data_IF_141313921200
#
_entry.id   IF_141313921200
#
_cell.length_a   1.000
_cell.length_b   1.000
_cell.length_c   1.000
_cell.angle_alpha   90.00
_cell.angle_beta   90.00
_cell.angle_gamma   90.00
#
_symmetry.space_group_name_H-M   'P 1'
#
loop_
_entity.id
_entity.type
_entity.pdbx_description
1 polymer ?
#
# COMPACT_ATOMS: atom_id res chain seq x y z
N UNK A 1 -5.39 8.53 -9.51
CA UNK A 1 -5.09 9.06 -8.05
C UNK A 1 -5.62 8.28 -7.00
N UNK A 2 -6.69 7.35 -7.03
CA UNK A 2 -7.03 7.14 -6.12
C UNK A 2 -5.94 5.14 -5.62
N UNK A 3 -5.98 4.89 -6.68
CA UNK A 3 -4.62 3.15 -6.63
C UNK A 3 -3.80 3.66 -6.21
N UNK A 4 -3.15 4.90 -6.73
CA UNK A 4 -1.72 5.25 -5.97
C UNK A 4 -2.03 5.93 -3.92
N UNK A 5 -3.32 5.97 -3.90
CA UNK A 5 -3.41 6.33 -2.24
C UNK A 5 -4.07 4.66 -1.59
N UNK A 6 -4.25 3.73 -2.51
CA UNK A 6 -4.18 2.56 -2.03
C UNK A 6 -2.64 1.80 -1.65
N UNK A 7 -1.96 2.21 -2.94
CA UNK A 7 -0.14 1.44 -2.83
C UNK A 7 -0.21 2.19 -1.64
N UNK A 8 0.05 3.47 -1.12
CA UNK A 8 0.42 4.33 -0.11
C UNK A 8 0.55 3.99 1.03
N UNK A 9 -1.32 3.32 1.14
CA UNK A 9 -1.63 3.49 2.63
C UNK A 9 -1.21 1.63 2.76
N UNK A 10 -1.20 0.74 1.85
CA UNK A 10 -0.94 -0.53 1.78
C UNK A 10 0.61 -1.20 2.27
N UNK A 11 1.71 -0.29 1.57
CA UNK A 11 2.98 -0.50 1.62
C UNK A 11 3.98 -0.41 3.15
N UNK A 12 3.20 -0.08 3.90
CA UNK A 12 4.22 -0.39 5.12
C UNK A 12 3.68 -1.75 5.88
N UNK A 13 2.53 -2.36 5.46
CA UNK A 13 2.28 -3.45 5.62
C UNK A 13 2.42 -4.98 4.53
N UNK A 14 2.86 -4.15 3.63
CA UNK A 14 3.17 -5.32 2.69
C UNK A 14 3.77 -6.56 2.59
N UNK A 15 4.98 -5.87 3.74
CA UNK A 15 5.72 -6.90 4.07
C UNK A 15 4.99 -7.80 5.44
N UNK A 16 4.09 -7.84 5.97
CA UNK A 16 3.43 -8.81 6.76
C UNK A 16 2.13 -9.92 5.67
N UNK A 17 1.59 -8.78 4.65
CA UNK A 17 0.53 -9.78 3.81
C UNK A 17 1.92 -10.74 2.67
N UNK A 18 2.84 -10.61 2.51
CA UNK A 18 3.85 -10.81 1.92
C UNK A 18 4.02 -12.34 2.89
N UNK A 19 4.31 -12.21 4.13
CA UNK A 19 4.48 -13.36 4.93
C UNK A 19 3.34 -14.39 5.12
N UNK A 20 2.40 -13.43 5.19
CA UNK A 20 1.22 -14.11 6.01
C UNK A 20 0.71 -14.80 4.49
N UNK A 21 0.85 -14.96 3.29
CA UNK A 21 0.50 -15.50 2.44
C UNK A 21 1.25 -16.34 2.16
N UNK A 22 2.66 -16.46 2.47
CA UNK A 22 3.63 -17.53 2.72
C UNK A 22 2.98 -18.73 3.17
N UNK A 23 2.91 -18.11 4.48
CA UNK A 23 2.32 -18.86 5.91
C UNK A 23 1.52 -20.00 5.45
N UNK A 24 0.04 -19.34 4.47
CA UNK A 24 -1.37 -19.71 4.11
C UNK A 24 -0.79 -20.61 2.99
N UNK A 25 0.25 -20.48 2.25
CA UNK A 25 0.49 -21.47 1.15
C UNK A 25 1.03 -22.80 1.95
N UNK A 26 2.31 -22.70 2.70
CA UNK A 26 2.57 -23.62 3.68
C UNK A 26 1.65 -24.42 4.59
N UNK A 27 0.70 -23.99 5.00
CA UNK A 27 -0.17 -24.61 5.66
C UNK A 27 -1.43 -25.05 4.61
N UNK A 28 -1.40 -24.59 3.42
CA UNK A 28 -2.55 -25.70 2.66
C UNK A 28 -1.52 -26.76 2.42
N UNK A 29 -0.17 -26.87 1.93
CA UNK A 29 0.57 -28.14 1.75
C UNK A 29 0.35 -29.10 2.83
N UNK A 30 0.98 -28.71 3.65
CA UNK A 30 0.89 -29.46 4.82
C UNK A 30 -0.33 -30.38 4.84
N UNK A 31 -1.55 -29.54 5.00
CA UNK A 31 -3.04 -30.11 4.92
C UNK A 31 -3.90 -30.58 3.75
N UNK A 32 -2.57 -31.00 2.69
CA UNK A 32 -3.15 -31.20 1.57
C UNK A 32 -3.90 -32.39 1.80
N UNK A 33 -3.91 -33.48 2.53
CA UNK A 33 -4.08 -34.68 3.15
C UNK A 33 -5.11 -34.69 3.57
N UNK A 34 -5.96 -33.63 4.20
CA UNK A 34 -7.25 -33.17 4.71
C UNK A 34 -8.31 -32.97 3.82
N UNK A 35 -7.55 -32.51 2.56
CA UNK A 35 -9.11 -32.06 1.60
C UNK A 35 -8.96 -32.64 0.31
N UNK A 36 -10.59 -32.93 0.52
CA UNK A 36 -11.91 -33.67 0.06
C UNK A 36 -11.83 -33.11 -1.57
N UNK A 37 -10.78 -32.02 -1.92
CA UNK A 37 -10.68 -31.37 -3.23
C UNK A 37 -10.37 -32.18 -4.46
N UNK A 38 -10.50 -32.60 -5.75
CA UNK A 38 -9.43 -32.97 -6.63
C UNK A 38 -7.79 -32.44 -7.03
N UNK A 39 -6.92 -33.15 -6.88
CA UNK A 39 -5.74 -32.59 -6.97
C UNK A 39 -5.38 -31.87 -8.08
N UNK A 40 -5.84 -31.81 -8.94
CA UNK A 40 -5.49 -30.64 -9.91
C UNK A 40 -6.43 -29.29 -9.67
N UNK A 41 -7.92 -29.14 -8.87
CA UNK A 41 -8.17 -27.92 -8.22
C UNK A 41 -7.13 -27.71 -7.16
N UNK A 42 -6.81 -28.66 -6.62
CA UNK A 42 -6.08 -28.22 -5.24
C UNK A 42 -4.82 -27.43 -5.92
N UNK A 43 -3.84 -27.87 -6.91
CA UNK A 43 -2.71 -27.86 -7.26
C UNK A 43 -2.59 -26.42 -8.05
N UNK A 44 -4.02 -26.10 -8.49
CA UNK A 44 -4.65 -24.86 -9.39
C UNK A 44 -4.43 -23.62 -8.56
N UNK A 45 -4.95 -23.67 -7.11
CA UNK A 45 -5.20 -23.02 -6.05
C UNK A 45 -3.82 -22.50 -5.33
N UNK A 46 -2.85 -23.75 -5.34
CA UNK A 46 -1.99 -23.86 -4.80
C UNK A 46 -0.61 -22.69 -5.73
N UNK A 47 -0.71 -22.83 -6.98
CA UNK A 47 -0.22 -21.99 -7.80
C UNK A 47 -0.36 -20.81 -7.73
N UNK A 48 -2.06 -20.28 -7.92
CA UNK A 48 -2.49 -19.13 -7.91
C UNK A 48 -1.67 -18.24 -6.49
N UNK A 49 -1.93 -18.93 -5.49
CA UNK A 49 -1.21 -18.08 -4.10
C UNK A 49 0.06 -18.21 -3.93
N UNK A 50 0.77 -18.99 -4.93
CA UNK A 50 1.81 -18.47 -5.09
C UNK A 50 2.50 -17.27 -5.93
N UNK A 51 1.86 -17.58 -7.84
CA UNK A 51 1.89 -16.21 -7.79
C UNK A 51 1.19 -14.74 -7.69
N UNK A 52 0.35 -14.81 -6.32
CA UNK A 52 0.14 -13.77 -6.12
C UNK A 52 0.54 -12.86 -4.76
N UNK A 53 1.82 -14.06 -4.04
CA UNK A 53 2.70 -13.48 -3.98
C UNK A 53 3.53 -13.25 -4.28
N UNK A 54 4.44 -13.62 -5.36
CA UNK A 54 5.27 -12.98 -6.25
C UNK A 54 4.98 -11.65 -6.56
N UNK A 55 3.82 -11.66 -7.27
CA UNK A 55 3.28 -10.00 -7.37
C UNK A 55 3.58 -9.41 -6.54
N UNK A 56 3.17 -10.11 -5.57
CA UNK A 56 3.20 -8.62 -4.09
C UNK A 56 5.09 -8.44 -4.06
N UNK A 57 5.75 -9.47 -3.76
CA UNK A 57 7.22 -9.16 -3.76
C UNK A 57 7.63 -8.29 -4.64
N UNK A 58 7.32 -8.64 -6.16
CA UNK A 58 7.52 -7.14 -7.31
C UNK A 58 6.82 -6.60 -6.83
N UNK A 59 5.82 -5.92 -6.42
CA UNK A 59 5.33 -4.47 -6.32
C UNK A 59 5.93 -4.14 -5.20
N UNK A 60 6.16 -4.61 -4.03
CA UNK A 60 6.73 -4.20 -2.46
C UNK A 60 8.44 -3.51 -3.32
N UNK A 61 9.09 -4.35 -4.12
CA UNK A 61 10.07 -4.02 -4.96
C UNK A 61 10.58 -2.88 -5.74
N UNK A 62 9.16 -3.18 -6.51
CA UNK A 62 9.26 -1.37 -7.11
C UNK A 62 8.46 0.12 -6.19
N UNK A 63 7.63 -0.14 -5.22
CA UNK A 63 7.80 0.52 -4.03
C UNK A 63 8.79 1.25 -3.04
N UNK A 64 9.74 -0.19 -3.04
CA UNK A 64 10.98 0.47 -2.09
C UNK A 64 11.65 1.19 -3.17
N UNK A 65 11.83 1.08 -4.25
CA UNK A 65 13.16 1.83 -5.02
C UNK A 65 12.47 2.82 -5.03
N UNK A 66 11.17 3.49 -5.08
CA UNK A 66 10.14 4.32 -5.35
C UNK A 66 10.99 5.23 -4.17
N UNK A 67 10.12 4.66 -2.84
CA UNK A 67 10.81 5.79 -1.92
C UNK A 67 11.85 6.03 -1.55
N UNK A 68 12.82 5.20 -1.87
CA UNK A 68 14.23 5.32 -1.82
C UNK A 68 14.75 6.58 -2.88
N UNK A 69 13.63 6.91 -3.90
CA UNK A 69 14.05 8.10 -4.61
C UNK A 69 13.22 9.81 -3.81
N UNK A 70 12.74 9.38 -3.04
CA UNK A 70 11.63 10.46 -1.99
C UNK A 70 12.82 11.09 -1.17
N UNK A 71 13.00 12.21 -1.05
CA UNK A 71 13.54 13.16 0.15
C UNK A 71 12.86 12.92 0.93
N UNK A 72 13.56 12.83 2.63
CA UNK A 72 13.39 12.62 4.05
C UNK A 72 12.29 13.03 4.17
N UNK A 73 11.94 14.55 3.83
CA UNK A 73 10.69 15.59 3.87
C UNK A 73 9.60 15.14 3.06
N UNK A 74 9.52 14.62 2.05
CA UNK A 74 8.74 13.72 0.94
C UNK A 74 7.96 12.31 1.99
N UNK A 75 9.18 11.71 2.28
CA UNK A 75 9.16 10.32 2.86
C UNK A 75 7.89 10.77 4.35
N UNK A 76 8.27 12.03 5.16
CA UNK A 76 7.99 11.87 6.48
C UNK A 76 6.66 12.29 5.88
N UNK A 77 6.41 13.04 4.69
CA UNK A 77 4.47 13.76 4.13
C UNK A 77 4.07 12.28 3.71
N UNK A 78 4.71 11.24 3.90
CA UNK A 78 3.61 10.29 3.20
C UNK A 78 3.10 9.28 4.62
N UNK A 79 4.43 9.25 5.51
CA UNK A 79 4.42 8.12 6.70
C UNK A 79 3.34 9.27 7.35
N UNK A 80 3.58 10.22 7.51
CA UNK A 80 2.17 11.30 8.38
C UNK A 80 0.93 10.80 7.63
N UNK A 81 1.09 11.27 6.43
CA UNK A 81 -0.52 10.77 5.23
C UNK A 81 -1.28 9.74 5.59
N UNK A 82 -0.59 8.59 5.07
CA UNK A 82 -0.69 7.29 4.92
C UNK A 82 -0.46 6.28 5.76
N UNK A 83 0.70 6.48 6.84
CA UNK A 83 0.78 5.17 8.07
C UNK A 83 0.49 5.52 9.02
N UNK A 84 -0.11 6.75 9.28
CA UNK A 84 -0.38 7.37 10.89
C UNK A 84 0.55 7.52 11.75
N UNK A 85 2.23 8.18 11.09
CA UNK A 85 3.15 7.91 12.19
C UNK A 85 3.34 9.09 11.80
N UNK A 86 3.63 9.62 13.28
CA UNK A 86 4.25 10.99 13.53
C UNK A 86 5.56 11.81 13.32
N UNK A 87 5.86 12.63 12.50
CA UNK A 87 6.91 12.77 11.74
C UNK A 87 7.69 13.14 13.08
N UNK A 88 9.20 12.29 12.78
CA UNK A 88 10.46 13.04 13.57
C UNK A 88 10.74 14.62 13.84
N UNK A 89 10.50 15.29 12.60
CA UNK A 89 10.52 16.59 13.11
C UNK A 89 9.10 17.15 12.67
N UNK A 90 8.48 18.12 13.34
CA UNK A 90 7.30 18.97 13.07
C UNK A 90 7.50 19.91 12.30
N UNK A 91 6.73 19.60 11.13
CA UNK A 91 6.74 20.27 9.91
C UNK A 91 6.45 22.24 10.15
N UNK A 92 7.45 22.45 9.64
CA UNK A 92 7.25 24.35 10.03
C UNK A 92 6.13 25.03 9.00
N UNK A 93 5.31 24.26 8.16
CA UNK A 93 4.74 24.73 7.42
C UNK A 93 3.50 25.04 6.99
N UNK A 94 2.37 26.33 6.90
CA UNK A 94 1.13 26.49 7.60
C UNK A 94 0.41 25.04 6.88
N UNK A 95 -0.67 24.82 7.66
CA UNK A 95 -1.98 24.08 7.24
C UNK A 95 -1.75 23.89 5.57
N UNK A 96 -2.24 25.16 5.08
CA UNK A 96 -2.13 25.45 3.46
C UNK A 96 -1.14 25.18 2.11
N UNK A 97 0.04 25.22 3.48
CA UNK A 97 1.09 25.21 2.44
C UNK A 97 1.86 23.16 2.33
N UNK A 98 1.50 22.48 3.86
CA UNK A 98 0.88 21.49 3.53
C UNK A 98 0.42 20.20 2.61
N UNK A 99 -0.59 21.07 2.44
CA UNK A 99 -1.83 19.98 1.57
C UNK A 99 -0.97 20.53 -0.12
N UNK A 100 -0.49 21.97 -0.63
CA UNK A 100 -0.29 22.31 -1.80
C UNK A 100 0.95 20.94 -2.06
N UNK A 101 1.82 20.87 -0.84
CA UNK A 101 3.48 20.07 -0.99
C UNK A 101 2.63 18.46 -1.24
N UNK A 102 1.73 18.30 -0.25
CA UNK A 102 1.01 16.98 -0.52
C UNK A 102 0.39 16.23 -1.99
N UNK A 103 0.01 17.39 -2.81
CA UNK A 103 -0.62 17.37 -4.08
C UNK A 103 0.31 17.20 -4.91
N UNK A 104 1.22 18.12 -4.95
CA UNK A 104 2.37 17.88 -5.70
C UNK A 104 3.22 16.96 -5.45
N UNK A 105 3.08 15.98 -4.19
CA UNK A 105 3.77 14.63 -4.20
C UNK A 105 2.73 13.35 -4.50
N UNK A 106 1.67 13.54 -4.79
CA UNK A 106 1.03 12.88 -4.91
C UNK A 106 1.13 12.66 -6.71
N UNK A 107 1.23 13.77 -7.30
CA UNK A 107 1.45 13.59 -8.81
C UNK A 107 3.06 13.28 -8.79
N UNK A 108 4.17 13.36 -8.46
CA UNK A 108 5.33 13.14 -8.58
C UNK A 108 5.25 11.56 -8.27
N UNK A 109 4.68 10.90 -7.38
CA UNK A 109 4.30 9.80 -7.14
C UNK A 109 3.48 8.94 -8.14
N UNK A 110 3.03 9.51 -8.70
CA UNK A 110 2.16 9.18 -9.95
C UNK A 110 2.82 8.68 -11.48
N UNK A 111 3.69 9.94 -11.53
CA UNK A 111 4.71 9.87 -12.61
C UNK A 111 5.65 8.74 -12.11
N UNK A 112 6.35 8.27 -10.92
CA UNK A 112 7.18 7.22 -10.80
C UNK A 112 6.87 5.67 -11.19
N UNK A 113 5.17 5.98 -10.29
CA UNK A 113 4.49 4.45 -10.40
C UNK A 113 4.07 3.90 -12.11
N UNK A 114 4.00 5.10 -12.96
CA UNK A 114 3.78 5.08 -13.95
C UNK A 114 5.36 4.33 -15.08
N UNK A 115 6.35 4.99 -14.41
CA UNK A 115 7.37 4.84 -15.23
C UNK A 115 7.64 3.23 -14.25
N UNK A 116 7.48 3.12 -13.46
CA UNK A 116 7.74 1.62 -12.95
C UNK A 116 6.50 0.68 -13.39
N UNK A 117 5.88 0.81 -14.75
CA UNK A 117 4.66 0.18 -15.22
C UNK A 117 3.31 -0.25 -14.02
N UNK A 118 3.58 0.74 -13.08
CA UNK A 118 2.29 0.61 -12.03
C UNK A 118 1.38 1.38 -12.49
N UNK A 119 0.76 1.54 -13.61
CA UNK A 119 -0.88 2.24 -14.01
C UNK A 119 -1.67 1.63 -13.50
N UNK A 120 -3.42 2.44 -13.08
CA UNK A 120 -4.45 2.07 -12.65
C UNK A 120 -5.00 1.47 -13.20
N UNK A 121 -4.75 1.01 -14.66
CA UNK A 121 -4.76 -0.13 -15.62
C UNK A 121 -4.33 -1.28 -14.72
N UNK A 122 -3.00 -1.84 -14.74
CA UNK A 122 -2.12 -2.63 -14.67
C UNK A 122 -2.37 -3.00 -12.58
N UNK A 123 -3.02 -1.73 -11.84
CA UNK A 123 -3.39 -2.12 -10.87
C UNK A 123 -4.66 -2.88 -10.50
N UNK A 124 -5.51 -2.65 -11.25
CA UNK A 124 -7.10 -3.12 -11.14
C UNK A 124 -6.99 -4.44 -12.19
N UNK A 125 -6.22 -4.83 -12.42
CA UNK A 125 -6.13 -6.19 -13.16
C UNK A 125 -5.44 -7.38 -12.74
N UNK A 126 -4.11 -6.85 -11.76
CA UNK A 126 -3.33 -7.54 -11.45
C UNK A 126 -3.84 -7.78 -9.72
N UNK A 127 -3.92 -6.52 -9.64
CA UNK A 127 -4.08 -6.06 -7.90
C UNK A 127 -5.27 -5.96 -6.94
N UNK A 128 -6.12 -5.36 -7.68
CA UNK A 128 -7.54 -5.03 -7.17
C UNK A 128 -8.36 -5.73 -6.43
N UNK A 129 -8.24 -7.16 -7.18
CA UNK A 129 -9.00 -8.07 -7.26
C UNK A 129 -8.73 -9.11 -5.87
N UNK A 130 -7.27 -9.00 -5.37
CA UNK A 130 -6.59 -9.33 -4.43
C UNK A 130 -7.82 -8.89 -2.87
N UNK A 131 -7.51 -9.70 -1.68
CA UNK A 131 -8.81 -9.60 -0.99
C UNK A 131 -7.95 -8.45 -0.29
N UNK A 132 -6.99 -8.65 0.14
CA UNK A 132 -6.50 -7.71 0.64
C UNK A 132 -6.52 -5.66 0.48
N UNK A 133 -6.02 -5.94 -1.05
CA UNK A 133 -6.69 -4.57 -1.46
C UNK A 133 -7.79 -4.40 -1.91
N UNK A 134 -8.62 -5.28 -1.60
CA UNK A 134 -10.15 -4.99 -1.98
C UNK A 134 -10.70 -4.22 -0.34
N UNK A 135 -10.04 -4.82 0.94
CA UNK A 135 -10.65 -4.32 1.72
C UNK A 135 -9.80 -3.12 2.17
N UNK A 136 -8.81 -2.71 1.72
CA UNK A 136 -8.27 -1.33 2.20
C UNK A 136 -8.87 -0.40 0.95
N UNK A 137 -9.15 -0.84 -0.35
CA UNK A 137 -9.81 0.22 -1.01
C UNK A 137 -10.80 0.75 -0.41
N UNK A 138 -11.82 -0.35 0.15
CA UNK A 138 -13.36 0.58 1.00
C UNK A 138 -12.61 1.14 1.61
N UNK A 139 -11.73 0.98 3.13
CA UNK A 139 -11.19 1.72 4.21
C UNK A 139 -10.66 2.96 3.98
N UNK A 140 -10.05 2.82 2.99
CA UNK A 140 -8.76 4.27 2.73
C UNK A 140 -9.15 5.64 2.75
N UNK A 141 -10.44 6.16 2.05
CA UNK A 141 -11.14 7.27 1.63
C UNK A 141 -11.31 7.69 3.23
N UNK A 142 -12.06 6.52 4.54
CA UNK A 142 -12.58 7.08 5.53
C UNK A 142 -11.03 7.11 5.91
N UNK A 143 -10.15 6.56 6.18
CA UNK A 143 -8.94 6.35 7.07
C UNK A 143 -8.25 8.00 7.06
N UNK A 144 -7.96 7.86 5.74
CA UNK A 144 -8.12 9.79 5.06
C UNK A 144 -8.30 10.47 5.54
N UNK A 145 -9.69 10.36 5.16
CA UNK A 145 -11.35 11.93 6.12
C UNK A 145 -10.23 11.87 7.82
N UNK A 146 -10.56 10.79 8.63
CA UNK A 146 -10.69 10.33 9.79
C UNK A 146 -8.94 11.16 10.40
N UNK A 147 -7.79 10.88 9.77
CA UNK A 147 -6.43 11.29 9.77
C UNK A 147 -6.73 12.79 9.14
N UNK A 148 -6.94 13.63 8.40
CA UNK A 148 -7.00 15.17 7.97
C UNK A 148 -7.85 15.91 8.93
N UNK A 149 -9.04 15.28 9.40
CA UNK A 149 -9.72 15.56 10.57
C UNK A 149 -8.68 16.17 11.90
N UNK A 150 -8.19 14.62 12.62
CA UNK A 150 -7.50 14.94 13.72
C UNK A 150 -6.10 15.77 13.45
N UNK A 151 -5.59 15.62 12.37
CA UNK A 151 -4.40 16.16 11.74
C UNK A 151 -4.44 18.18 11.66
N UNK A 152 -5.60 18.56 11.38
CA UNK A 152 -6.18 20.02 11.33
C UNK A 152 -6.04 20.22 12.76
N UNK A 153 -6.21 19.62 13.87
CA UNK A 153 -5.80 20.08 14.77
C UNK A 153 -4.33 19.88 15.71
N UNK A 154 -3.71 19.19 15.35
CA UNK A 154 -2.16 18.80 15.11
C UNK A 154 -1.43 19.91 14.62
N UNK A 155 -1.68 20.57 13.18
CA UNK A 155 -1.08 21.61 12.59
C UNK A 155 -1.38 22.81 13.21
N UNK A 156 -2.73 22.89 13.81
CA UNK A 156 -3.13 23.86 14.33
C UNK A 156 -2.47 25.19 15.54
N UNK A 157 -2.09 23.80 16.41
CA UNK A 157 -1.47 24.53 17.72
C UNK A 157 -0.25 24.65 18.00
N UNK A 158 0.34 25.83 16.91
CA UNK A 158 1.48 26.54 16.47
C UNK A 158 0.94 28.00 15.81
N UNK A 159 0.40 28.73 15.74
CA UNK A 159 -0.01 29.99 15.90
C UNK A 159 -0.38 30.80 16.59
#
# INVERSE_FOLDING_TARGET
>A
MEYAKILLSAYPYLDGVIKQEGENYLRRCYNSAYFFSPTDDFCSKLISLYQDREKLIILKNKLDVLFSRLSDEERDLLRFKFAGRMPEKKFSFSTRTYFRKQIKLLKKIEEYLNYLNITEEVFKKEYSKMEYFKVLGECVPEMIRIRNDARLKYACQGV
#
